data_IF_168901899562
#
_entry.id   IF_168901899562
#
_cell.length_a   1.000
_cell.length_b   1.000
_cell.length_c   1.000
_cell.angle_alpha   90.00
_cell.angle_beta   90.00
_cell.angle_gamma   90.00
#
_symmetry.space_group_name_H-M   'P 1'
#
loop_
_entity.id
_entity.type
_entity.pdbx_description
1 polymer ?
#
# COMPACT_ATOMS: atom_id res chain seq x y z
N UNK A 1 -54.93 14.66 -44.70
CA UNK A 1 -55.82 13.67 -45.60
C UNK A 1 -54.44 12.36 -46.03
N UNK A 2 -55.05 11.86 -46.67
CA UNK A 2 -54.62 10.74 -47.41
C UNK A 2 -53.17 10.63 -48.21
N UNK A 3 -52.19 9.93 -48.79
CA UNK A 3 -51.86 8.91 -48.26
C UNK A 3 -51.06 7.94 -49.35
N UNK A 4 -50.28 6.78 -49.00
CA UNK A 4 -49.64 5.83 -49.51
C UNK A 4 -48.01 6.45 -49.24
N UNK A 5 -47.02 5.19 -49.41
CA UNK A 5 -46.97 3.80 -49.30
C UNK A 5 -45.74 3.18 -49.48
N UNK A 6 -44.86 1.88 -48.62
CA UNK A 6 -45.89 0.71 -48.62
C UNK A 6 -44.46 -0.77 -47.70
N UNK A 7 -44.78 -1.54 -47.87
CA UNK A 7 -43.72 -2.88 -47.81
C UNK A 7 -42.53 -2.93 -47.01
N UNK A 8 -41.91 -3.72 -45.83
CA UNK A 8 -42.41 -4.57 -45.15
C UNK A 8 -41.41 -5.70 -44.69
N UNK A 9 -41.55 -6.82 -43.22
CA UNK A 9 -40.54 -7.80 -43.25
C UNK A 9 -39.69 -7.67 -42.02
N UNK A 10 -39.67 -8.73 -41.01
CA UNK A 10 -38.26 -8.49 -40.23
C UNK A 10 -38.31 -10.08 -40.19
N UNK A 11 -37.22 -10.28 -39.59
CA UNK A 11 -36.68 -11.28 -38.84
C UNK A 11 -35.09 -11.65 -38.45
N UNK A 12 -34.89 -12.84 -37.12
CA UNK A 12 -33.74 -13.35 -36.59
C UNK A 12 -32.46 -12.72 -36.37
N UNK A 13 -31.80 -13.29 -35.42
CA UNK A 13 -31.69 -14.70 -34.40
C UNK A 13 -30.65 -14.79 -33.91
N UNK A 14 -30.83 -14.50 -32.32
CA UNK A 14 -29.94 -15.60 -31.46
C UNK A 14 -30.08 -16.84 -31.67
N UNK A 15 -29.02 -17.83 -30.71
CA UNK A 15 -27.55 -18.69 -30.97
C UNK A 15 -27.74 -19.76 -30.85
N UNK A 16 -26.79 -20.82 -31.82
CA UNK A 16 -26.90 -22.02 -31.50
C UNK A 16 -25.24 -22.85 -30.90
N UNK A 17 -25.66 -23.69 -29.67
CA UNK A 17 -24.24 -24.36 -29.03
C UNK A 17 -24.38 -25.90 -29.53
N UNK A 18 -23.61 -26.47 -30.44
CA UNK A 18 -23.35 -27.72 -30.65
C UNK A 18 -22.94 -28.95 -29.34
N UNK A 19 -22.89 -30.14 -29.20
CA UNK A 19 -22.05 -31.29 -29.50
C UNK A 19 -23.04 -32.50 -28.91
N UNK A 20 -23.18 -33.75 -29.99
CA UNK A 20 -23.81 -34.74 -29.49
C UNK A 20 -22.87 -35.69 -28.20
N UNK A 21 -23.88 -36.55 -28.07
CA UNK A 21 -24.50 -38.05 -28.15
C UNK A 21 -24.24 -38.44 -26.97
N UNK A 22 -25.75 -39.24 -26.77
CA UNK A 22 -26.08 -40.88 -26.40
C UNK A 22 -27.14 -40.75 -25.85
N UNK A 23 -27.71 -42.19 -26.17
CA UNK A 23 -29.20 -42.77 -25.85
C UNK A 23 -28.83 -44.32 -25.41
N UNK A 24 -29.62 -44.88 -24.61
CA UNK A 24 -30.54 -45.62 -25.06
C UNK A 24 -31.88 -45.40 -24.00
N UNK A 25 -32.90 -45.62 -24.28
CA UNK A 25 -34.38 -45.58 -23.84
C UNK A 25 -34.63 -47.36 -23.11
N UNK A 26 -35.09 -46.83 -21.71
CA UNK A 26 -36.20 -47.75 -21.56
C UNK A 26 -36.67 -47.65 -20.50
N UNK A 27 -38.22 -47.37 -20.50
CA UNK A 27 -39.03 -47.39 -19.05
C UNK A 27 -39.58 -48.58 -19.54
N UNK A 28 -40.85 -49.12 -18.41
CA UNK A 28 -41.42 -48.60 -17.22
C UNK A 28 -42.04 -48.97 -16.12
N UNK A 29 -42.38 -48.48 -15.12
CA UNK A 29 -43.67 -49.23 -14.22
C UNK A 29 -43.43 -50.13 -12.98
N UNK A 30 -42.91 -49.51 -11.85
CA UNK A 30 -44.61 -49.81 -10.65
C UNK A 30 -44.38 -49.00 -9.35
N UNK A 31 -45.07 -48.93 -8.70
CA UNK A 31 -45.77 -48.52 -7.22
C UNK A 31 -45.04 -49.01 -6.47
N UNK A 32 -44.37 -48.43 -5.20
CA UNK A 32 -45.11 -49.20 -3.95
C UNK A 32 -44.64 -47.92 -3.04
N UNK A 33 -45.41 -47.53 -2.06
CA UNK A 33 -45.01 -47.13 -0.70
C UNK A 33 -44.56 -47.55 0.32
N UNK A 34 -43.61 -47.09 0.90
CA UNK A 34 -43.58 -47.38 2.38
C UNK A 34 -43.19 -46.38 3.43
N UNK A 35 -43.51 -46.76 4.34
CA UNK A 35 -43.36 -45.97 5.25
C UNK A 35 -42.31 -45.83 6.72
N UNK A 36 -41.69 -45.01 6.74
CA UNK A 36 -40.35 -44.81 7.66
C UNK A 36 -39.67 -44.18 8.61
N UNK A 37 -40.48 -44.57 9.98
CA UNK A 37 -39.88 -43.36 10.99
C UNK A 37 -38.71 -43.40 10.70
N UNK A 38 -37.97 -42.35 11.60
CA UNK A 38 -36.62 -41.84 11.60
C UNK A 38 -37.11 -41.04 12.95
N UNK A 39 -35.88 -41.20 13.87
CA UNK A 39 -35.52 -40.82 15.25
C UNK A 39 -35.41 -39.14 15.31
N UNK A 40 -35.99 -38.21 16.35
CA UNK A 40 -35.07 -36.88 16.78
C UNK A 40 -34.25 -37.17 16.91
N UNK A 41 -33.22 -36.11 16.56
CA UNK A 41 -31.88 -35.55 16.30
C UNK A 41 -31.64 -34.36 17.75
N UNK A 42 -30.72 -34.62 18.48
CA UNK A 42 -31.03 -33.79 19.42
C UNK A 42 -30.15 -32.95 19.58
N UNK A 43 -30.31 -31.39 18.63
CA UNK A 43 -29.38 -30.25 18.61
C UNK A 43 -29.10 -29.67 20.10
N UNK A 44 -27.53 -29.76 20.11
CA UNK A 44 -26.34 -29.23 21.14
C UNK A 44 -26.14 -27.97 20.14
N UNK A 45 -27.08 -26.75 20.37
CA UNK A 45 -26.31 -25.31 20.03
C UNK A 45 -24.82 -25.40 20.89
N UNK A 46 -23.87 -25.24 20.44
CA UNK A 46 -22.40 -25.02 20.92
C UNK A 46 -22.50 -23.38 20.13
N UNK A 47 -22.59 -22.14 21.28
CA UNK A 47 -22.76 -21.00 20.74
C UNK A 47 -20.98 -20.89 21.05
N UNK A 48 -20.43 -20.89 19.99
CA UNK A 48 -18.83 -20.38 19.44
C UNK A 48 -19.27 -19.09 19.44
N UNK A 49 -18.86 -18.25 20.74
CA UNK A 49 -18.67 -16.76 20.39
C UNK A 49 -17.46 -16.41 19.57
N UNK A 50 -17.52 -16.23 18.42
CA UNK A 50 -16.55 -15.64 17.69
C UNK A 50 -16.25 -14.07 17.69
N UNK A 51 -15.21 -14.26 18.83
CA UNK A 51 -14.33 -12.84 18.98
C UNK A 51 -13.39 -12.12 16.97
N UNK A 52 -15.06 -11.11 16.89
CA UNK A 52 -13.88 -11.16 15.32
C UNK A 52 -13.22 -10.30 15.71
N UNK A 53 -11.84 -10.72 15.24
CA UNK A 53 -10.65 -9.83 15.19
C UNK A 53 -10.96 -8.50 14.23
N UNK A 54 -10.89 -7.09 14.55
CA UNK A 54 -11.30 -5.95 13.77
C UNK A 54 -10.23 -5.90 12.82
N UNK A 55 -10.18 -6.29 11.30
CA UNK A 55 -8.97 -6.63 10.18
C UNK A 55 -8.46 -5.42 10.56
N UNK A 56 -7.14 -5.49 11.40
CA UNK A 56 -6.03 -4.34 12.00
C UNK A 56 -5.06 -4.55 10.20
N UNK A 57 -4.93 -3.64 9.86
CA UNK A 57 -3.63 -3.31 9.08
C UNK A 57 -2.36 -3.80 9.29
N UNK A 58 -2.06 -5.07 9.25
CA UNK A 58 -0.68 -5.62 9.36
C UNK A 58 0.61 -4.92 8.94
N UNK A 59 0.90 -3.66 9.64
CA UNK A 59 2.04 -3.10 9.36
C UNK A 59 3.35 -4.08 10.00
N UNK A 60 4.63 -3.91 9.40
CA UNK A 60 6.10 -4.69 9.72
C UNK A 60 6.47 -4.23 11.00
N UNK A 61 7.04 -4.87 11.59
CA UNK A 61 7.76 -4.79 13.21
C UNK A 61 8.52 -3.66 13.10
N UNK A 62 9.59 -3.38 12.33
CA UNK A 62 10.55 -2.60 11.56
C UNK A 62 9.68 -0.99 11.35
N UNK A 63 8.45 -1.09 10.80
CA UNK A 63 7.51 0.44 10.63
C UNK A 63 7.02 0.83 11.81
N UNK A 64 7.01 -0.09 12.80
CA UNK A 64 5.72 -0.33 14.44
C UNK A 64 7.39 0.50 15.05
N UNK A 65 8.81 -0.04 14.80
CA UNK A 65 9.76 0.51 15.90
C UNK A 65 9.90 1.86 15.53
N UNK A 66 10.23 1.88 13.83
CA UNK A 66 10.60 3.46 13.94
C UNK A 66 9.25 4.83 14.06
N UNK A 67 8.43 4.45 14.04
CA UNK A 67 7.23 5.10 14.05
C UNK A 67 7.13 5.72 15.91
N UNK A 68 7.32 4.87 16.46
CA UNK A 68 7.83 5.00 18.06
C UNK A 68 9.01 5.70 18.68
N UNK A 69 10.63 5.47 17.92
CA UNK A 69 11.08 6.37 17.67
C UNK A 69 11.12 8.22 17.39
N UNK A 70 10.22 8.07 16.36
CA UNK A 70 9.68 9.08 15.35
C UNK A 70 8.27 9.93 16.35
N UNK A 71 7.72 9.20 17.37
CA UNK A 71 6.71 9.71 18.46
C UNK A 71 6.66 9.25 19.95
N UNK A 72 7.70 9.37 20.96
CA UNK A 72 8.06 8.96 21.69
C UNK A 72 6.92 8.83 22.76
N UNK A 73 6.72 7.66 23.43
CA UNK A 73 5.87 7.48 24.62
C UNK A 73 3.92 7.86 23.73
N UNK A 74 4.34 7.85 22.74
CA UNK A 74 2.80 7.57 22.02
C UNK A 74 1.97 6.51 22.35
N UNK A 75 2.58 5.31 22.24
CA UNK A 75 1.95 4.19 23.09
C UNK A 75 1.25 4.12 24.58
N UNK A 76 2.03 5.00 25.11
CA UNK A 76 1.66 5.00 26.52
C UNK A 76 0.80 6.59 26.65
N UNK A 77 0.40 7.61 25.98
CA UNK A 77 -0.49 8.64 26.17
C UNK A 77 -1.83 7.97 25.22
N UNK A 78 -1.57 7.11 24.71
CA UNK A 78 -3.08 6.59 23.66
C UNK A 78 -3.69 5.55 25.07
N UNK A 79 -3.04 4.56 25.65
CA UNK A 79 -3.26 4.29 26.82
C UNK A 79 -4.09 5.26 27.60
N UNK A 80 -3.01 5.71 28.33
CA UNK A 80 -4.06 6.80 28.95
C UNK A 80 -5.48 7.82 28.56
N UNK A 81 -5.10 8.17 27.13
CA UNK A 81 -6.25 8.60 26.88
C UNK A 81 -7.84 7.72 26.89
N UNK A 82 -7.68 6.58 26.74
CA UNK A 82 -8.28 5.19 27.23
C UNK A 82 -8.46 4.81 28.44
N UNK A 83 -7.63 4.97 29.40
CA UNK A 83 -7.88 4.33 30.42
C UNK A 83 -8.81 5.97 31.17
N UNK A 84 -8.30 7.06 31.20
CA UNK A 84 -9.09 7.89 31.28
C UNK A 84 -10.69 8.13 30.80
N UNK A 85 -10.59 7.57 29.56
CA UNK A 85 -12.16 7.72 29.06
C UNK A 85 -13.23 6.58 29.00
N UNK A 86 -12.18 5.26 29.99
CA UNK A 86 -13.09 4.60 30.28
C UNK A 86 -13.53 4.69 31.96
N UNK A 87 -12.78 5.14 32.24
CA UNK A 87 -12.70 5.75 33.52
C UNK A 87 -13.80 6.77 33.81
N UNK A 88 -13.95 7.72 33.15
CA UNK A 88 -14.95 8.52 32.81
C UNK A 88 -16.55 7.96 32.54
N UNK A 89 -16.52 7.44 31.71
CA UNK A 89 -17.87 6.32 30.84
C UNK A 89 -17.88 5.46 32.15
N UNK A 90 -17.17 4.98 33.39
CA UNK A 90 -18.07 4.35 34.68
C UNK A 90 -18.13 5.56 35.50
N UNK A 91 -17.44 6.71 35.69
CA UNK A 91 -17.73 7.32 36.47
C UNK A 91 -19.44 7.98 36.26
N UNK A 92 -19.71 8.66 34.76
CA UNK A 92 -20.75 9.16 34.47
C UNK A 92 -22.06 7.54 34.41
N UNK A 93 -21.87 6.33 34.16
CA UNK A 93 -22.81 5.78 34.29
C UNK A 93 -23.34 5.45 35.99
N UNK A 94 -21.93 5.58 36.65
CA UNK A 94 -22.42 5.64 38.27
C UNK A 94 -23.22 7.32 38.30
N UNK A 95 -22.95 8.20 37.56
CA UNK A 95 -23.52 9.30 38.13
C UNK A 95 -25.39 9.75 37.24
N UNK A 96 -25.15 8.87 36.47
CA UNK A 96 -26.61 8.46 35.86
C UNK A 96 -27.51 7.58 36.51
N UNK A 97 -26.79 7.01 37.02
CA UNK A 97 -28.03 5.59 37.73
C UNK A 97 -28.40 5.96 39.04
N UNK A 98 -27.35 7.07 40.16
CA UNK A 98 -27.65 8.14 40.66
C UNK A 98 -29.10 9.28 40.43
N UNK A 99 -28.46 9.55 39.26
CA UNK A 99 -29.42 10.70 38.69
C UNK A 99 -31.07 10.19 38.99
N UNK A 100 -31.15 9.70 37.64
CA UNK A 100 -32.47 8.79 37.65
C UNK A 100 -33.29 8.39 39.38
N UNK A 101 -32.03 7.74 40.00
CA UNK A 101 -32.77 7.49 41.55
C UNK A 101 -32.75 8.86 42.29
N UNK A 102 -31.79 9.97 41.78
CA UNK A 102 -32.24 11.18 42.70
C UNK A 102 -34.33 12.13 42.21
N UNK A 103 -33.81 11.90 41.00
CA UNK A 103 -35.09 12.42 39.77
C UNK A 103 -36.65 11.45 40.81
N UNK A 104 -36.29 10.46 41.02
CA UNK A 104 -37.68 9.51 41.55
C UNK A 104 -38.36 9.73 42.94
N UNK A 105 -37.45 10.96 43.40
CA UNK A 105 -37.49 10.45 44.94
C UNK A 105 -37.52 11.91 45.31
N UNK A 106 -38.37 12.57 45.80
CA UNK A 106 -38.42 14.07 46.36
C UNK A 106 -37.17 14.27 47.53
N UNK A 107 -37.66 13.70 48.05
CA UNK A 107 -36.60 13.62 49.31
C UNK A 107 -35.15 14.01 49.13
N UNK A 108 -34.76 13.84 48.28
CA UNK A 108 -33.43 13.66 47.11
C UNK A 108 -33.25 15.10 46.59
N UNK A 109 -33.72 15.65 46.12
CA UNK A 109 -33.67 16.90 45.38
C UNK A 109 -33.06 17.59 45.57
N UNK A 110 -32.34 17.98 46.84
CA UNK A 110 -31.12 19.08 46.87
C UNK A 110 -29.60 18.74 46.27
N UNK A 111 -29.10 16.99 46.30
CA UNK A 111 -28.17 16.94 45.44
C UNK A 111 -28.59 16.38 44.27
N UNK A 112 -29.50 16.80 43.56
CA UNK A 112 -28.95 16.93 41.53
C UNK A 112 -28.45 17.35 41.31
N UNK A 113 -28.08 18.68 41.40
CA UNK A 113 -27.42 19.55 41.14
C UNK A 113 -25.96 19.19 40.98
N UNK A 114 -25.45 18.73 42.01
CA UNK A 114 -24.01 18.28 41.93
C UNK A 114 -23.90 16.76 41.50
N UNK A 115 -24.74 15.98 41.42
CA UNK A 115 -24.62 14.31 40.96
C UNK A 115 -24.66 15.19 39.32
N UNK A 116 -25.52 16.26 38.77
CA UNK A 116 -25.78 16.70 37.54
C UNK A 116 -24.05 17.32 36.89
N UNK A 117 -23.52 18.04 37.84
CA UNK A 117 -22.20 18.56 37.53
C UNK A 117 -20.91 17.68 37.13
N UNK A 118 -21.17 16.46 38.38
CA UNK A 118 -20.66 15.10 38.33
C UNK A 118 -20.26 14.35 37.08
N UNK A 119 -21.88 14.14 36.52
CA UNK A 119 -22.22 13.62 34.93
C UNK A 119 -21.66 14.45 34.11
N UNK A 120 -21.97 15.87 33.92
CA UNK A 120 -21.60 16.50 33.14
C UNK A 120 -19.74 16.59 32.92
N UNK A 121 -19.13 16.65 33.91
CA UNK A 121 -17.49 16.52 34.32
C UNK A 121 -17.27 15.06 33.51
N UNK A 122 -18.35 14.38 33.58
CA UNK A 122 -17.52 13.16 33.12
C UNK A 122 -17.82 12.58 31.37
N UNK A 123 -19.11 13.39 30.86
CA UNK A 123 -19.69 13.64 29.88
C UNK A 123 -18.11 14.28 29.13
N UNK A 124 -17.93 15.30 29.73
CA UNK A 124 -16.72 16.05 29.00
C UNK A 124 -15.59 15.52 28.35
N UNK A 125 -15.15 14.79 29.59
CA UNK A 125 -13.95 13.77 29.88
C UNK A 125 -13.67 12.84 28.82
N UNK A 126 -15.02 12.21 28.68
CA UNK A 126 -15.20 11.19 28.13
C UNK A 126 -14.92 11.65 26.38
N UNK A 127 -15.73 12.64 26.14
CA UNK A 127 -15.38 13.64 24.68
C UNK A 127 -14.45 13.69 24.50
N UNK A 128 -13.38 14.57 25.31
CA UNK A 128 -12.04 15.35 25.38
C UNK A 128 -11.09 13.86 24.55
N UNK A 129 -11.22 12.78 25.49
CA UNK A 129 -10.17 11.85 25.65
C UNK A 129 -10.55 11.08 24.38
N UNK A 130 -12.03 10.80 24.02
CA UNK A 130 -12.07 9.92 22.48
C UNK A 130 -11.97 10.78 21.28
N UNK A 131 -11.58 12.53 21.62
CA UNK A 131 -11.14 13.05 20.67
C UNK A 131 -9.80 13.41 20.41
N UNK A 132 -9.13 13.11 21.32
CA UNK A 132 -7.60 12.86 21.16
C UNK A 132 -7.20 12.00 20.61
N UNK A 133 -7.83 10.75 21.35
CA UNK A 133 -7.51 9.04 20.87
C UNK A 133 -7.93 9.01 19.75
N UNK A 134 -8.61 9.59 18.90
CA UNK A 134 -8.84 9.63 17.67
C UNK A 134 -8.05 10.27 16.64
N UNK A 135 -8.00 11.53 17.27
CA UNK A 135 -6.83 12.74 16.61
C UNK A 135 -5.61 11.57 16.55
N UNK A 136 -4.82 11.13 17.66
CA UNK A 136 -3.40 10.37 17.63
C UNK A 136 -3.63 9.34 16.86
N UNK A 137 -5.18 8.78 17.15
CA UNK A 137 -4.83 6.99 16.12
C UNK A 137 -4.77 7.20 14.47
N UNK A 138 -5.08 8.77 14.15
CA UNK A 138 -5.30 9.05 12.87
C UNK A 138 -4.15 8.90 12.19
N UNK A 139 -3.20 9.99 13.34
CA UNK A 139 -1.80 10.47 12.97
C UNK A 139 -0.79 9.43 12.64
N UNK A 140 -1.30 8.62 13.79
CA UNK A 140 -0.27 7.07 13.80
C UNK A 140 -0.72 6.41 12.85
N UNK A 141 -1.80 5.84 12.05
CA UNK A 141 -2.28 5.19 10.85
C UNK A 141 -1.41 5.84 9.51
N UNK A 142 -1.91 7.17 9.38
CA UNK A 142 -1.10 8.43 8.43
C UNK A 142 0.73 7.92 8.46
N UNK A 143 0.78 7.93 9.63
CA UNK A 143 2.68 7.40 9.66
C UNK A 143 2.91 6.46 9.36
N UNK A 144 2.42 4.84 9.90
CA UNK A 144 2.63 3.69 9.56
C UNK A 144 2.75 3.10 8.17
N UNK A 145 1.07 4.18 7.74
CA UNK A 145 1.21 3.57 6.01
C UNK A 145 2.69 4.44 5.16
N UNK A 146 3.08 5.25 5.74
CA UNK A 146 4.09 6.30 5.10
C UNK A 146 5.62 4.97 5.04
N UNK A 147 5.83 4.97 6.42
CA UNK A 147 6.57 3.72 6.70
C UNK A 147 6.34 2.74 6.23
N UNK A 148 5.31 2.44 6.01
CA UNK A 148 5.09 0.91 5.13
C UNK A 148 5.70 0.85 3.70
N UNK A 149 5.09 2.14 3.13
CA UNK A 149 5.82 2.09 1.97
C UNK A 149 7.08 2.04 1.25
N UNK A 150 7.56 2.99 2.21
CA UNK A 150 9.14 3.23 2.66
C UNK A 150 9.79 1.99 2.90
N UNK A 151 8.94 0.86 3.53
CA UNK A 151 9.91 -0.26 3.71
C UNK A 151 9.52 -1.40 2.57
N UNK A 152 8.53 -1.44 2.43
CA UNK A 152 8.06 -2.22 1.10
C UNK A 152 8.72 -1.91 -0.03
N UNK A 153 9.66 -0.39 -0.60
CA UNK A 153 10.08 -0.30 -1.48
C UNK A 153 11.83 -1.07 -0.71
N UNK A 154 12.34 -0.59 0.10
CA UNK A 154 13.56 -1.06 1.17
C UNK A 154 13.79 -2.62 0.51
N UNK A 155 12.87 -3.10 0.59
CA UNK A 155 12.85 -4.72 0.81
C UNK A 155 13.27 -5.44 -0.95
N UNK A 156 12.62 -4.51 -1.72
CA UNK A 156 12.82 -4.69 -3.19
C UNK A 156 14.46 -5.08 -3.80
N UNK A 157 14.99 -6.34 -4.55
CA UNK A 157 15.99 -6.93 -4.81
C UNK A 157 16.45 -6.08 -6.25
N UNK A 158 17.47 -5.43 -6.27
CA UNK A 158 18.22 -4.85 -7.36
C UNK A 158 19.40 -6.15 -7.58
N UNK A 159 19.75 -5.96 -9.15
CA UNK A 159 21.19 -6.71 -9.32
C UNK A 159 21.94 -5.68 -9.66
N UNK A 160 23.09 -5.35 -9.18
CA UNK A 160 24.50 -4.77 -9.18
C UNK A 160 25.27 -5.53 -9.98
N UNK A 161 25.19 -7.01 -10.24
CA UNK A 161 26.30 -7.24 -11.24
C UNK A 161 25.76 -8.75 -11.25
N UNK A 162 26.12 -9.77 -12.35
CA UNK A 162 25.40 -10.80 -12.59
C UNK A 162 25.74 -11.81 -11.12
N UNK A 163 26.64 -11.39 -10.37
CA UNK A 163 26.75 -12.70 -9.26
C UNK A 163 25.99 -11.46 -7.73
N UNK A 164 25.64 -10.39 -8.15
CA UNK A 164 25.57 -9.50 -6.52
C UNK A 164 24.13 -9.29 -6.89
N UNK A 165 23.21 -9.56 -5.91
CA UNK A 165 22.28 -8.99 -5.61
C UNK A 165 21.82 -8.47 -4.37
N UNK A 166 21.02 -7.61 -4.04
CA UNK A 166 21.15 -6.49 -2.79
C UNK A 166 19.81 -6.38 -2.87
N UNK A 167 19.44 -6.04 -1.71
CA UNK A 167 17.97 -5.11 -1.70
C UNK A 167 18.51 -3.18 -1.83
N UNK A 168 16.99 -2.69 -2.11
CA UNK A 168 17.11 -1.27 -2.39
C UNK A 168 17.71 -0.50 -0.59
N UNK A 169 17.27 -1.34 0.05
CA UNK A 169 18.12 -0.72 1.79
C UNK A 169 19.45 -0.51 1.75
N UNK A 170 20.21 -1.33 1.06
CA UNK A 170 21.56 -1.72 1.17
C UNK A 170 22.71 -0.63 0.16
N UNK A 171 21.37 0.12 -0.29
CA UNK A 171 22.28 1.80 -1.43
C UNK A 171 21.72 2.69 0.19
N UNK A 172 21.57 2.60 1.16
CA UNK A 172 21.15 3.71 2.12
C UNK A 172 22.16 4.23 2.41
N UNK A 173 22.29 5.27 2.63
CA UNK A 173 23.75 6.02 3.25
C UNK A 173 25.00 5.83 2.28
N UNK A 174 24.92 5.16 1.11
CA UNK A 174 25.81 5.04 -0.09
C UNK A 174 25.57 5.35 -1.56
N UNK A 175 24.29 5.47 -1.95
CA UNK A 175 24.06 5.74 -2.84
C UNK A 175 22.49 6.79 -3.32
N UNK A 176 21.79 7.40 -4.29
CA UNK A 176 20.81 7.93 -4.56
C UNK A 176 19.93 7.23 -5.50
N UNK A 177 18.83 6.74 -5.60
CA UNK A 177 18.08 5.51 -6.28
C UNK A 177 17.17 6.70 -7.55
N UNK A 178 17.18 6.74 -8.45
CA UNK A 178 16.19 7.47 -9.54
C UNK A 178 15.63 5.91 -10.25
N UNK A 179 14.04 5.80 -10.16
CA UNK A 179 13.46 4.99 -10.37
C UNK A 179 12.72 5.31 -11.69
N UNK A 180 12.72 4.74 -13.02
CA UNK A 180 12.14 5.02 -13.96
C UNK A 180 11.01 3.71 -14.07
N UNK A 181 10.18 4.46 -14.98
CA UNK A 181 9.32 3.29 -15.13
C UNK A 181 8.13 3.88 -16.26
N UNK A 182 8.25 2.82 -17.57
CA UNK A 182 7.49 3.57 -18.54
C UNK A 182 7.61 1.88 -19.38
N UNK A 183 7.31 2.56 -21.11
CA UNK A 183 7.94 1.73 -22.50
C UNK A 183 8.94 1.83 -22.31
N UNK A 184 9.43 0.99 -23.47
CA UNK A 184 11.04 1.03 -23.64
C UNK A 184 11.67 2.04 -24.26
N UNK A 185 10.62 2.89 -25.26
CA UNK A 185 10.73 4.02 -25.95
C UNK A 185 10.73 5.32 -25.01
N UNK A 186 10.50 4.88 -23.83
CA UNK A 186 10.34 6.09 -22.39
C UNK A 186 11.68 6.31 -21.49
N UNK A 187 12.00 5.05 -21.78
CA UNK A 187 13.49 4.25 -21.16
C UNK A 187 14.40 5.01 -21.94
N UNK A 188 14.29 4.54 -23.10
CA UNK A 188 15.50 5.40 -24.15
C UNK A 188 15.55 6.46 -24.17
N UNK A 189 14.63 7.46 -24.54
CA UNK A 189 14.73 8.89 -25.00
C UNK A 189 14.85 9.16 -22.98
N UNK A 190 14.27 8.70 -21.97
CA UNK A 190 14.96 9.37 -20.97
C UNK A 190 16.72 9.28 -20.18
N UNK A 191 17.19 8.04 -21.09
CA UNK A 191 18.90 8.14 -20.84
C UNK A 191 19.55 8.91 -21.45
N UNK A 192 19.13 9.81 -23.18
CA UNK A 192 19.43 10.03 -24.29
C UNK A 192 19.67 11.31 -23.18
N UNK A 193 18.30 11.61 -22.74
CA UNK A 193 18.34 13.57 -21.79
C UNK A 193 18.97 13.31 -20.49
N UNK A 194 19.76 11.90 -20.29
CA UNK A 194 20.39 11.90 -19.05
C UNK A 194 22.42 12.03 -19.58
N UNK A 195 22.68 11.97 -20.58
CA UNK A 195 23.92 12.23 -21.19
C UNK A 195 24.85 13.20 -20.98
N UNK A 196 24.35 14.03 -21.19
CA UNK A 196 24.49 15.30 -20.82
C UNK A 196 25.66 15.68 -19.40
N UNK A 197 24.22 15.06 -18.30
CA UNK A 197 24.86 15.15 -17.10
C UNK A 197 25.24 13.91 -16.04
N UNK A 198 25.71 12.54 -17.13
CA UNK A 198 26.02 11.26 -16.75
C UNK A 198 27.33 11.42 -15.54
N UNK A 199 28.39 12.71 -16.00
CA UNK A 199 29.48 12.72 -15.31
C UNK A 199 28.84 13.23 -13.71
N UNK A 200 28.32 14.43 -14.01
CA UNK A 200 27.64 15.13 -12.94
C UNK A 200 26.82 14.42 -11.91
N UNK A 201 26.12 13.48 -12.25
CA UNK A 201 25.07 12.35 -11.29
C UNK A 201 26.16 11.37 -10.68
N UNK A 202 27.04 10.85 -11.47
CA UNK A 202 27.75 10.05 -11.28
C UNK A 202 28.46 10.12 -9.45
N UNK A 203 29.37 11.99 -9.78
CA UNK A 203 30.05 12.70 -8.59
C UNK A 203 29.04 12.74 -7.43
N UNK A 204 27.58 12.71 -7.89
CA UNK A 204 26.49 12.68 -6.18
C UNK A 204 25.99 11.38 -6.51
N UNK A 205 26.68 10.34 -6.94
CA UNK A 205 26.16 8.83 -6.37
C UNK A 205 24.62 8.54 -6.72
N UNK A 206 24.32 9.18 -7.86
CA UNK A 206 23.02 8.86 -8.65
C UNK A 206 23.29 7.58 -9.26
N UNK A 207 22.41 6.52 -9.25
CA UNK A 207 21.53 5.52 -9.95
C UNK A 207 20.47 5.42 -10.38
N UNK A 208 20.49 4.75 -11.69
CA UNK A 208 19.09 4.41 -12.24
C UNK A 208 18.79 2.85 -12.47
N UNK A 209 17.21 3.17 -11.82
CA UNK A 209 16.45 1.47 -12.21
C UNK A 209 15.63 1.77 -13.53
N UNK A 210 15.58 1.48 -14.29
CA UNK A 210 15.15 1.37 -15.52
C UNK A 210 14.42 0.33 -15.05
N UNK A 211 12.70 0.08 -15.33
CA UNK A 211 11.50 -0.78 -15.18
C UNK A 211 10.49 -0.63 -16.22
N UNK A 212 11.01 -1.58 -17.47
CA UNK A 212 9.90 -1.50 -18.66
C UNK A 212 8.53 -2.05 -18.36
N UNK A 213 7.32 -1.43 -18.79
CA UNK A 213 5.98 -2.02 -18.37
C UNK A 213 6.10 -2.91 -19.48
N UNK A 214 6.50 -2.74 -21.24
CA UNK A 214 5.64 -3.10 -22.11
C UNK A 214 6.31 -4.86 -22.22
N UNK A 215 7.29 -5.23 -21.33
CA UNK A 215 7.80 -6.51 -21.08
C UNK A 215 9.15 -6.63 -21.88
N UNK A 216 9.22 -5.37 -22.79
CA UNK A 216 10.81 -5.76 -23.73
C UNK A 216 11.79 -4.95 -23.10
N UNK A 217 13.09 -5.38 -23.66
CA UNK A 217 14.14 -4.85 -22.59
C UNK A 217 14.57 -3.85 -23.37
N UNK A 218 14.27 -3.10 -22.30
CA UNK A 218 15.40 -1.59 -23.11
C UNK A 218 16.88 -1.42 -23.83
N UNK A 219 16.56 -1.52 -25.48
CA UNK A 219 18.59 -1.64 -25.73
C UNK A 219 18.57 -0.53 -25.87
N UNK A 220 19.44 -0.45 -24.80
CA UNK A 220 20.00 1.21 -24.81
C UNK A 220 21.35 1.10 -25.73
N UNK A 221 21.02 1.93 -27.10
CA UNK A 221 21.90 2.63 -27.77
C UNK A 221 22.95 3.48 -27.19
N UNK A 222 24.06 2.96 -26.91
CA UNK A 222 25.50 3.97 -26.58
C UNK A 222 26.24 4.08 -27.77
N UNK A 223 27.04 4.93 -27.89
CA UNK A 223 27.91 4.79 -28.81
C UNK A 223 28.94 4.42 -28.43
N UNK A 224 29.74 3.69 -29.23
CA UNK A 224 30.94 3.26 -28.56
C UNK A 224 32.31 3.52 -27.98
N UNK A 225 32.04 4.95 -28.12
CA UNK A 225 33.06 6.11 -27.64
C UNK A 225 32.62 5.82 -26.12
N UNK A 226 31.65 5.86 -25.81
CA UNK A 226 31.16 6.04 -24.27
C UNK A 226 31.86 4.74 -23.49
N UNK A 227 32.69 4.91 -22.25
CA UNK A 227 33.23 3.34 -22.41
C UNK A 227 32.65 2.70 -21.43
N UNK A 228 32.87 1.07 -21.25
CA UNK A 228 31.88 0.24 -20.59
C UNK A 228 31.74 0.20 -19.50
N UNK A 229 33.05 1.39 -18.60
CA UNK A 229 32.80 1.23 -17.32
C UNK A 229 31.45 2.36 -16.95
N UNK A 230 31.66 3.31 -17.35
CA UNK A 230 30.63 4.36 -17.10
C UNK A 230 29.01 4.35 -17.86
N UNK A 231 29.12 3.15 -18.77
CA UNK A 231 27.47 1.78 -18.95
C UNK A 231 27.16 1.76 -17.75
N UNK A 232 28.12 0.78 -17.43
CA UNK A 232 27.84 0.03 -16.21
C UNK A 232 27.27 0.19 -14.70
N UNK A 233 28.35 1.66 -14.05
CA UNK A 233 28.33 2.12 -13.56
C UNK A 233 26.93 2.42 -12.23
N UNK A 234 26.28 2.80 -13.07
CA UNK A 234 25.36 3.57 -12.70
C UNK A 234 23.98 3.17 -12.94
N UNK A 235 23.67 2.07 -13.73
CA UNK A 235 22.47 1.02 -13.76
C UNK A 235 22.44 -0.25 -13.01
N UNK A 236 21.09 -0.21 -12.87
CA UNK A 236 21.14 -1.18 -11.75
C UNK A 236 19.46 -2.07 -12.02
N UNK A 237 19.73 -3.52 -12.29
CA UNK A 237 18.42 -4.13 -13.08
C UNK A 237 17.72 -4.37 -11.78
N UNK A 238 16.18 -4.46 -11.77
CA UNK A 238 15.22 -5.09 -11.21
C UNK A 238 15.15 -6.55 -11.49
N UNK A 239 15.31 -7.23 -9.87
CA UNK A 239 15.37 -8.77 -9.95
C UNK A 239 13.56 -9.40 -10.16
N UNK A 240 13.03 -9.56 -9.40
CA UNK A 240 11.73 -9.69 -9.32
C UNK A 240 10.78 -8.70 -9.68
N UNK A 241 10.46 -9.28 -11.15
CA UNK A 241 9.56 -8.32 -11.87
C UNK A 241 8.39 -7.91 -11.21
N UNK A 242 7.82 -9.01 -11.08
CA UNK A 242 6.19 -9.00 -10.31
C UNK A 242 6.35 -8.30 -9.15
N UNK A 243 7.49 -8.47 -8.03
CA UNK A 243 7.58 -8.03 -6.93
C UNK A 243 7.40 -6.40 -7.10
N UNK A 244 8.16 -5.82 -8.27
CA UNK A 244 8.40 -4.16 -8.63
C UNK A 244 6.93 -4.08 -9.42
N UNK A 245 6.12 -4.45 -10.22
CA UNK A 245 5.32 -4.38 -11.12
C UNK A 245 4.15 -4.02 -9.57
N UNK A 246 3.80 -4.73 -8.75
CA UNK A 246 2.71 -4.97 -7.82
C UNK A 246 3.30 -3.43 -6.76
N UNK A 247 4.76 -3.22 -6.59
CA UNK A 247 4.70 -1.96 -5.86
C UNK A 247 4.85 -0.75 -6.75
N UNK A 248 4.98 -0.64 -7.77
CA UNK A 248 4.72 0.59 -8.97
C UNK A 248 3.46 0.63 -8.80
N UNK A 249 2.60 -0.94 -9.49
CA UNK A 249 1.06 -0.37 -9.35
C UNK A 249 0.32 -0.22 -8.43
N UNK A 250 0.51 -0.15 -6.85
CA UNK A 250 0.49 0.14 -5.72
C UNK A 250 0.35 1.79 -5.64
N UNK A 251 1.84 2.18 -5.77
CA UNK A 251 2.03 3.57 -5.58
C UNK A 251 1.20 4.32 -7.02
N UNK A 252 0.97 3.74 -8.21
CA UNK A 252 0.09 4.22 -8.94
C UNK A 252 -0.64 5.11 -8.64
N UNK A 253 -1.76 3.64 -8.35
CA UNK A 253 -3.07 3.93 -7.41
C UNK A 253 -3.14 4.76 -6.08
N UNK A 254 -2.07 4.77 -5.50
CA UNK A 254 -1.92 5.37 -4.03
C UNK A 254 -1.61 7.18 -5.06
N UNK A 255 -1.39 7.61 -5.65
CA UNK A 255 -1.16 8.51 -6.30
C UNK A 255 -2.36 9.38 -7.19
N UNK A 256 -3.42 8.18 -7.61
CA UNK A 256 -4.52 8.52 -8.57
C UNK A 256 -3.53 8.88 -9.94
N UNK A 257 -2.39 8.07 -10.42
CA UNK A 257 -1.75 7.96 -11.69
C UNK A 257 -2.08 6.48 -12.68
N UNK A 258 -2.64 6.72 -13.74
CA UNK A 258 -3.10 6.55 -14.74
C UNK A 258 -1.99 4.93 -15.08
N UNK A 259 -2.22 3.37 -14.66
CA UNK A 259 -1.48 2.73 -14.54
C UNK A 259 -0.29 2.71 -15.86
N UNK A 260 -0.88 3.27 -17.13
CA UNK A 260 0.12 3.12 -18.09
C UNK A 260 0.90 4.27 -18.45
N UNK A 261 0.75 5.73 -17.36
CA UNK A 261 1.49 6.41 -17.58
C UNK A 261 2.68 6.63 -17.18
N UNK A 262 3.87 6.82 -17.80
CA UNK A 262 5.68 6.80 -17.55
C UNK A 262 5.57 7.80 -16.39
N UNK A 263 6.42 7.17 -15.44
CA UNK A 263 6.89 8.15 -13.94
C UNK A 263 8.38 7.59 -13.88
N UNK A 264 8.60 9.02 -12.98
CA UNK A 264 9.57 8.71 -12.37
C UNK A 264 9.68 8.48 -10.54
N UNK A 265 10.42 8.38 -10.37
CA UNK A 265 10.75 8.22 -8.95
C UNK A 265 12.41 8.41 -8.44
N UNK A 266 12.41 9.91 -7.72
CA UNK A 266 14.02 10.20 -7.15
C UNK A 266 13.84 10.00 -5.47
N UNK A 267 14.53 8.92 -4.79
CA UNK A 267 15.33 8.71 -3.48
C UNK A 267 16.37 9.64 -2.92
N UNK A 268 16.09 9.69 -2.04
CA UNK A 268 17.61 10.42 -0.93
C UNK A 268 18.48 9.27 -1.01
N UNK A 269 19.51 9.38 0.23
CA UNK A 269 20.80 8.82 0.52
C UNK A 269 19.86 8.29 1.62
N UNK A 270 18.59 8.33 2.23
CA UNK A 270 18.52 7.56 3.70
C UNK A 270 17.28 6.34 3.13
N UNK A 271 16.88 6.46 1.33
CA UNK A 271 15.75 5.95 0.89
C UNK A 271 14.67 6.13 0.63
N UNK A 272 14.25 7.73 1.50
CA UNK A 272 13.42 8.03 1.46
C UNK A 272 12.91 8.66 -0.28
N UNK A 273 11.71 8.57 -0.51
CA UNK A 273 10.91 9.17 -1.42
C UNK A 273 11.30 11.13 -1.92
N UNK A 274 12.24 11.48 -2.25
CA UNK A 274 12.89 13.02 -2.77
C UNK A 274 11.63 13.85 -3.38
N UNK A 275 11.22 13.00 -4.41
CA UNK A 275 10.36 13.68 -5.80
C UNK A 275 9.60 12.50 -6.26
N UNK A 276 8.86 12.70 -6.83
CA UNK A 276 7.84 11.35 -7.91
C UNK A 276 7.34 12.90 -8.75
N UNK A 277 7.19 12.21 -10.43
CA UNK A 277 6.69 12.72 -11.16
C UNK A 277 6.05 11.89 -12.28
N UNK A 278 5.12 11.83 -13.47
CA UNK A 278 5.17 11.70 -14.75
C UNK A 278 5.76 12.15 -15.34
N UNK A 279 6.14 11.19 -16.21
CA UNK A 279 7.13 11.69 -17.48
C UNK A 279 8.60 11.75 -16.92
N UNK A 280 9.42 12.60 -17.81
CA UNK A 280 11.07 12.21 -17.48
C UNK A 280 11.49 13.00 -15.99
N UNK A 281 12.28 12.88 -16.02
CA UNK A 281 12.89 13.07 -13.99
C UNK A 281 13.81 14.51 -14.65
N UNK A 282 13.65 15.38 -13.80
CA UNK A 282 14.28 16.75 -13.85
C UNK A 282 15.89 16.69 -13.56
N UNK A 283 16.78 15.98 -15.12
CA UNK A 283 17.82 15.55 -14.19
C UNK A 283 19.13 16.55 -14.48
N UNK A 284 19.17 18.01 -14.84
CA UNK A 284 20.01 18.90 -14.34
C UNK A 284 19.26 19.66 -12.67
N UNK A 285 18.33 19.52 -12.43
CA UNK A 285 18.03 19.80 -11.28
C UNK A 285 18.51 18.61 -9.93
N UNK A 286 18.63 17.56 -10.30
CA UNK A 286 19.57 16.64 -9.73
C UNK A 286 21.32 17.04 -9.41
N UNK A 287 20.96 17.38 -10.50
CA UNK A 287 22.70 17.82 -10.70
C UNK A 287 22.94 19.20 -9.54
N UNK A 288 22.19 20.31 -10.27
CA UNK A 288 22.06 21.29 -8.46
C UNK A 288 21.49 21.08 -7.37
N UNK A 289 20.73 20.65 -6.86
CA UNK A 289 20.48 19.94 -5.87
C UNK A 289 21.16 19.38 -5.33
N UNK A 290 21.47 17.85 -5.66
CA UNK A 290 22.26 17.17 -4.48
C UNK A 290 23.95 17.20 -4.34
N UNK A 291 24.34 17.17 -3.18
CA UNK A 291 25.73 17.72 -2.81
C UNK A 291 26.50 16.27 -3.58
N UNK A 292 27.55 16.33 -4.02
CA UNK A 292 28.68 15.25 -4.79
C UNK A 292 29.36 14.94 -3.43
N UNK A 293 29.76 13.73 -3.72
CA UNK A 293 30.23 12.55 -2.97
C UNK A 293 31.25 11.65 -3.17
N UNK A 294 32.77 12.52 -3.19
CA UNK A 294 34.23 11.65 -3.66
C UNK A 294 34.20 11.13 -2.53
N UNK A 295 34.56 9.67 -3.80
CA UNK A 295 35.21 8.46 -3.04
C UNK A 295 34.19 7.63 -2.19
N UNK A 296 33.49 8.26 -1.52
CA UNK A 296 32.51 7.16 -0.71
C UNK A 296 31.49 5.89 -0.68
N UNK A 297 31.54 6.42 -2.32
CA UNK A 297 31.00 4.76 -2.98
C UNK A 297 31.52 3.92 -3.81
N UNK A 298 32.24 3.95 -4.28
CA UNK A 298 33.15 3.02 -4.85
C UNK A 298 32.96 1.53 -4.48
N UNK A 299 33.29 1.16 -3.04
CA UNK A 299 33.48 -0.12 -2.54
C UNK A 299 32.29 -1.03 -2.50
N UNK A 300 31.24 -0.77 -2.81
CA UNK A 300 29.55 -1.23 -3.34
C UNK A 300 29.64 -1.52 -4.92
N UNK A 301 30.60 -0.80 -6.07
CA UNK A 301 30.13 -1.35 -7.12
C UNK A 301 31.87 -1.72 -7.35
N UNK A 302 32.42 -1.97 -6.52
CA UNK A 302 34.23 -2.63 -7.02
C UNK A 302 34.06 -3.80 -8.05
N UNK A 303 33.60 -4.68 -8.33
CA UNK A 303 33.15 -5.45 -8.99
C UNK A 303 32.37 -5.48 -10.53
N UNK A 304 31.44 -4.07 -10.60
CA UNK A 304 30.53 -4.17 -11.78
C UNK A 304 31.70 -3.58 -13.00
N UNK A 305 33.00 -3.34 -12.59
CA UNK A 305 34.62 -2.76 -13.55
C UNK A 305 34.93 -4.03 -14.33
N UNK A 306 33.99 -5.13 -14.44
CA UNK A 306 34.51 -6.21 -14.68
C UNK A 306 35.75 -7.34 -14.73
N UNK A 307 36.66 -6.85 -13.03
CA UNK A 307 37.82 -7.23 -12.92
C UNK A 307 37.11 -8.74 -12.28
N UNK A 308 37.46 -9.94 -13.07
CA UNK A 308 38.36 -11.12 -11.84
C UNK A 308 39.04 -11.31 -11.69
N UNK A 309 39.62 -11.34 -9.83
CA UNK A 309 40.48 -11.61 -9.44
C UNK A 309 41.06 -13.50 -9.68
#
# INVERSE_FOLDING_TARGET
>A
MAAMALITSSLISCPNPNIHQLKPNLLPRSLKQSLSLRKPERKQLVSRICCSTANKPDFSSTAKIRSEVLSPFRSVRMFFYLAFAASATLGGLIAFTQLIGALSNPSRAVGVLDILKGLGIDLAAVLLFAFLYTRENSAKNAQLEKLSREESLSNLRLRVDEKKVIPVSALRGVARLVILVGPSSFLVESFRRSKPFTEALLDRAVLVVPFATDGDKPDFEFEEDDEPRNKRLWQLTPVYTSEWARWIEEQKKLANVPIDSPVYLSLRMDGRVRGSGVGYPPWNAFVAQLPPMKGMWSGILDGMDGRVL
#
